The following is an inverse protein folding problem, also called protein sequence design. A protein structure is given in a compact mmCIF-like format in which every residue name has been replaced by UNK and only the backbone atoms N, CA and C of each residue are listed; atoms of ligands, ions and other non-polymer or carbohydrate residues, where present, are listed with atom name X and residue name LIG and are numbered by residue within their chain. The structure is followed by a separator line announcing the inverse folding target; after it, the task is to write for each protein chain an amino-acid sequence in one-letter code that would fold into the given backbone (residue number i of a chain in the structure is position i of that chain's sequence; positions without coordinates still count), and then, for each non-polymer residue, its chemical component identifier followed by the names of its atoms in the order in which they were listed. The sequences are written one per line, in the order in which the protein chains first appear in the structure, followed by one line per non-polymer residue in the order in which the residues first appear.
data_IF_499016985226
#
_entry.id   IF_499016985226
#
_cell.length_a   1.000
_cell.length_b   1.000
_cell.length_c   1.000
_cell.angle_alpha   90.00
_cell.angle_beta   90.00
_cell.angle_gamma   90.00
#
_symmetry.space_group_name_H-M   'P 1'
#
loop_
_entity.id
_entity.type
_entity.pdbx_description
1 polymer ?
#
# COMPACT_ATOMS: atom_id res chain seq x y z
N UNK A 1 13.55 -4.83 -6.21
CA UNK A 1 12.83 -5.35 -6.93
C UNK A 1 11.43 -5.58 -5.66
N UNK A 2 10.22 -4.62 -5.58
CA UNK A 2 9.20 -4.75 -4.92
C UNK A 2 8.46 -6.27 -4.44
N UNK A 3 7.83 -6.45 -3.65
CA UNK A 3 7.21 -7.60 -3.14
C UNK A 3 5.61 -7.86 -2.54
N UNK A 4 5.12 -8.55 -3.12
CA UNK A 4 3.59 -8.40 -2.52
C UNK A 4 2.92 -9.61 -2.09
N UNK A 5 1.95 -9.48 -0.64
CA UNK A 5 1.47 -10.92 -0.67
C UNK A 5 -0.42 -10.96 -1.27
N UNK A 6 -0.61 -11.69 -1.66
CA UNK A 6 -1.98 -11.26 -2.34
C UNK A 6 -2.42 -12.62 -1.53
N UNK A 7 -3.95 -12.29 -0.50
CA UNK A 7 -4.28 -13.36 0.39
C UNK A 7 -5.84 -13.31 0.32
N UNK A 8 -6.59 -14.39 -0.54
CA UNK A 8 -7.92 -15.05 -0.86
C UNK A 8 -7.62 -14.93 -2.55
N UNK A 9 -8.52 -15.77 -2.95
CA UNK A 9 -9.22 -15.98 -4.48
C UNK A 9 -8.46 -17.16 -4.64
N UNK A 10 -8.64 -18.05 -5.55
CA UNK A 10 -8.19 -18.87 -6.37
C UNK A 10 -8.07 -18.19 -7.71
N UNK A 11 -8.06 -17.57 -8.13
CA UNK A 11 -7.61 -17.07 -9.68
C UNK A 11 -7.08 -15.68 -9.40
N UNK A 12 -6.06 -15.60 -9.57
CA UNK A 12 -5.55 -14.02 -9.03
C UNK A 12 -4.54 -13.51 -10.18
N UNK A 13 -4.49 -13.91 -11.47
CA UNK A 13 -3.58 -13.66 -12.75
C UNK A 13 -3.96 -11.74 -12.79
N UNK A 14 -5.41 -11.49 -12.99
CA UNK A 14 -5.98 -10.39 -13.23
C UNK A 14 -5.27 -9.45 -11.96
N UNK A 15 -5.11 -9.55 -10.77
CA UNK A 15 -4.26 -9.30 -10.06
C UNK A 15 -2.87 -9.01 -9.93
N UNK A 16 -2.14 -10.02 -10.39
CA UNK A 16 -0.58 -9.64 -10.73
C UNK A 16 -0.46 -9.51 -11.81
N UNK A 17 -1.08 -9.19 -12.75
CA UNK A 17 -0.99 -8.23 -13.80
C UNK A 17 -1.32 -6.66 -13.66
N UNK A 18 -2.40 -6.14 -12.52
CA UNK A 18 -2.50 -5.03 -11.88
C UNK A 18 -1.17 -4.89 -11.49
N UNK A 19 -0.19 -5.15 -10.22
CA UNK A 19 0.90 -5.21 -9.61
C UNK A 19 1.68 -5.12 -10.54
N UNK A 20 2.14 -6.53 -11.51
CA UNK A 20 3.10 -5.84 -12.38
C UNK A 20 2.84 -4.40 -13.14
N UNK A 21 2.25 -4.01 -13.66
CA UNK A 21 1.41 -3.14 -13.92
C UNK A 21 2.71 -1.61 -13.40
N UNK A 22 2.08 -1.97 -12.02
CA UNK A 22 2.66 -1.28 -11.06
C UNK A 22 4.14 -1.34 -10.21
N UNK A 23 4.89 -1.86 -11.06
CA UNK A 23 6.36 -2.24 -10.51
C UNK A 23 6.53 -3.62 -9.70
N UNK A 24 5.50 -3.90 -9.45
CA UNK A 24 5.75 -4.98 -8.12
C UNK A 24 5.88 -6.73 -8.98
N UNK A 25 6.86 -7.39 -9.12
CA UNK A 25 7.06 -8.57 -9.78
C UNK A 25 6.63 -9.69 -9.04
N UNK A 26 7.62 -9.53 -7.31
CA UNK A 26 7.42 -10.12 -6.58
C UNK A 26 5.99 -11.07 -6.01
N UNK A 27 5.51 -11.83 -6.51
CA UNK A 27 4.06 -11.66 -6.14
C UNK A 27 3.81 -13.48 -5.69
N UNK A 28 3.50 -13.21 -4.22
CA UNK A 28 3.31 -14.48 -3.32
C UNK A 28 1.85 -14.60 -3.23
N UNK A 29 0.78 -15.73 -3.12
CA UNK A 29 -0.32 -15.85 -3.01
C UNK A 29 -0.32 -17.19 -1.60
N UNK A 30 -1.40 -17.19 -1.02
CA UNK A 30 -2.28 -17.73 -0.06
C UNK A 30 -3.73 -17.38 -0.38
N UNK A 31 -4.06 -18.58 -1.25
CA UNK A 31 -5.45 -18.76 -1.04
C UNK A 31 -6.48 -18.58 -0.05
N UNK A 32 -6.13 -18.85 0.98
CA UNK A 32 -6.92 -18.51 2.53
C UNK A 32 -8.14 -19.92 2.70
N UNK A 33 -8.05 -20.72 1.75
CA UNK A 33 -8.76 -21.94 2.24
C UNK A 33 -8.33 -23.27 2.28
N UNK A 34 -6.92 -23.26 2.50
CA UNK A 34 -5.96 -23.99 3.17
C UNK A 34 -5.89 -23.43 5.02
N UNK A 35 -5.99 -24.71 5.85
CA UNK A 35 -6.25 -24.48 7.14
C UNK A 35 -4.42 -24.08 7.52
N UNK A 36 -3.53 -24.57 6.84
CA UNK A 36 -2.13 -23.84 6.83
C UNK A 36 -2.18 -22.20 6.37
N UNK A 37 -2.60 -21.93 6.07
CA UNK A 37 -2.38 -20.65 5.47
C UNK A 37 -2.84 -19.17 6.64
N UNK A 38 -3.23 -19.93 7.22
CA UNK A 38 -4.05 -19.13 8.78
C UNK A 38 -2.46 -19.13 9.97
N UNK A 39 -1.60 -19.76 9.66
CA UNK A 39 -0.56 -19.84 10.38
C UNK A 39 1.07 -19.53 9.59
N UNK A 40 0.76 -19.03 8.37
CA UNK A 40 1.75 -18.57 7.74
C UNK A 40 2.66 -17.53 8.32
N UNK A 41 3.49 -17.38 8.05
CA UNK A 41 4.58 -15.93 8.72
C UNK A 41 4.59 -15.42 7.13
N UNK A 42 3.78 -13.42 7.35
CA UNK A 42 3.81 -12.92 6.34
C UNK A 42 5.59 -12.75 5.84
N UNK A 43 6.23 -13.02 4.60
CA UNK A 43 7.44 -12.94 4.53
C UNK A 43 8.17 -11.59 4.59
N UNK A 44 9.52 -11.46 5.24
CA UNK A 44 10.17 -9.90 5.80
C UNK A 44 10.32 -8.81 4.47
N UNK A 45 10.49 -9.57 3.09
CA UNK A 45 10.39 -8.85 1.79
C UNK A 45 8.98 -8.28 1.37
N UNK A 46 8.17 -8.97 2.12
CA UNK A 46 6.96 -8.20 1.33
C UNK A 46 6.28 -6.70 1.90
N UNK A 47 6.46 -6.12 1.07
CA UNK A 47 5.73 -4.18 1.34
C UNK A 47 4.13 -4.15 1.07
N UNK A 48 3.67 -4.81 0.44
CA UNK A 48 2.25 -4.79 0.31
C UNK A 48 1.44 -6.21 0.42
N UNK A 49 0.51 -6.27 1.06
CA UNK A 49 -0.44 -6.83 1.51
C UNK A 49 -1.65 -6.75 0.25
N UNK A 50 -2.47 -7.87 -0.68
CA UNK A 50 -3.71 -7.48 -0.94
C UNK A 50 -4.65 -8.85 -0.57
N UNK A 51 -5.33 -7.61 0.20
CA UNK A 51 -6.80 -8.90 1.10
C UNK A 51 -7.88 -9.14 -0.13
N UNK A 52 -8.39 -10.16 -0.47
CA UNK A 52 -9.58 -10.78 -1.53
C UNK A 52 -10.28 -10.68 -0.27
N UNK A 53 -11.23 -9.61 -0.07
CA UNK A 53 -12.42 -10.25 1.00
C UNK A 53 -13.11 -11.10 1.00
N UNK A 54 -13.83 -11.29 -0.25
CA UNK A 54 -15.05 -12.07 -0.72
C UNK A 54 -14.66 -13.69 -0.34
N UNK A 55 -13.25 -13.84 -0.46
CA UNK A 55 -13.03 -14.92 -0.50
C UNK A 55 -12.14 -15.64 0.69
N UNK A 56 -12.18 -14.83 1.99
CA UNK A 56 -11.42 -14.98 3.21
C UNK A 56 -11.96 -15.08 4.45
N UNK A 57 -11.64 -15.90 5.07
CA UNK A 57 -12.78 -16.09 6.35
C UNK A 57 -12.42 -15.04 7.40
N UNK A 58 -13.21 -14.17 8.22
CA UNK A 58 -12.65 -13.18 9.28
C UNK A 58 -12.01 -13.18 9.98
N UNK A 59 -11.47 -14.80 10.44
CA UNK A 59 -10.23 -15.15 11.37
C UNK A 59 -9.07 -15.06 10.76
N UNK A 60 -8.57 -15.09 9.33
CA UNK A 60 -7.89 -15.05 8.66
C UNK A 60 -7.50 -13.58 8.47
N UNK A 61 -8.38 -13.01 8.24
CA UNK A 61 -8.19 -11.70 8.19
C UNK A 61 -7.57 -11.38 9.08
N UNK A 62 -8.12 -11.00 10.25
CA UNK A 62 -8.30 -10.89 11.25
C UNK A 62 -6.39 -10.89 11.88
N UNK A 63 -6.07 -12.04 11.57
CA UNK A 63 -4.74 -12.26 11.82
C UNK A 63 -3.50 -11.92 10.78
N UNK A 64 -4.10 -11.69 9.56
CA UNK A 64 -3.37 -10.85 8.84
C UNK A 64 -2.81 -9.52 8.61
N UNK A 65 -3.89 -8.66 9.47
CA UNK A 65 -4.66 -7.41 9.83
C UNK A 65 -3.46 -7.10 10.85
N UNK A 66 -3.57 -7.86 11.93
CA UNK A 66 -2.45 -8.01 13.09
C UNK A 66 -1.01 -8.08 12.71
N UNK A 67 -1.07 -8.61 11.76
CA UNK A 67 0.33 -9.50 11.58
C UNK A 67 0.79 -8.01 10.31
N UNK A 68 0.35 -7.84 9.64
CA UNK A 68 0.35 -6.10 8.95
C UNK A 68 0.58 -5.22 9.95
N UNK A 69 -0.09 -4.80 10.47
CA UNK A 69 -0.04 -3.51 11.35
C UNK A 69 1.31 -3.89 12.52
N UNK A 70 1.73 -4.83 13.02
CA UNK A 70 2.55 -5.36 13.58
C UNK A 70 3.81 -4.81 13.00
N UNK A 71 4.01 -5.68 11.59
CA UNK A 71 5.32 -4.97 11.08
C UNK A 71 5.37 -3.73 10.15
N UNK A 72 4.57 -2.66 10.23
CA UNK A 72 4.13 -1.83 10.06
C UNK A 72 4.13 -1.70 8.13
N UNK A 73 2.63 -2.98 7.48
CA UNK A 73 2.84 -3.32 6.12
C UNK A 73 2.11 -3.02 5.46
N UNK A 74 1.89 -2.09 4.29
CA UNK A 74 0.67 -1.75 4.15
C UNK A 74 -0.29 -2.26 3.45
N UNK A 75 -1.54 -2.48 3.55
CA UNK A 75 -2.71 -3.49 3.43
C UNK A 75 -3.91 -2.49 2.44
N UNK A 76 -4.25 -3.48 1.10
CA UNK A 76 -4.90 -3.04 0.24
C UNK A 76 -6.08 -3.77 0.55
N UNK A 77 -7.37 -3.65 0.23
CA UNK A 77 -8.34 -4.53 0.12
C UNK A 77 -8.84 -4.49 -1.57
N UNK A 78 -9.36 -5.74 -1.77
CA UNK A 78 -10.40 -5.87 -2.97
C UNK A 78 -11.50 -6.58 -2.58
N UNK A 79 -12.74 -6.76 -3.09
CA UNK A 79 -13.37 -7.56 -2.79
C UNK A 79 -13.47 -9.01 -3.90
N UNK A 80 -13.40 -8.43 -5.24
CA UNK A 80 -13.02 -9.87 -5.84
C UNK A 80 -12.56 -9.87 -6.93
N UNK A 81 -11.54 -8.74 -7.43
CA UNK A 81 -11.00 -8.97 -8.44
C UNK A 81 -10.18 -7.24 -8.74
N UNK A 82 -9.11 -7.50 -10.13
CA UNK A 82 -8.39 -6.64 -10.54
C UNK A 82 -8.61 -5.21 -10.74
N UNK A 83 -9.99 -5.08 -11.22
CA UNK A 83 -10.77 -3.50 -11.25
C UNK A 83 -10.77 -3.04 -10.41
N UNK A 84 -11.07 -3.51 -9.34
CA UNK A 84 -11.24 -2.63 -7.54
C UNK A 84 -10.19 -2.32 -7.37
N UNK A 85 -8.75 -3.17 -7.47
CA UNK A 85 -7.29 -2.74 -7.49
C UNK A 85 -6.80 -2.48 -7.98
N UNK A 86 -7.26 -2.17 -9.08
CA UNK A 86 -6.63 -1.23 -10.39
C UNK A 86 -7.02 0.39 -9.61
N UNK A 87 -8.39 0.78 -9.48
CA UNK A 87 -9.11 1.74 -9.05
C UNK A 87 -8.05 2.28 -8.30
N UNK A 88 -8.33 1.53 -6.72
CA UNK A 88 -7.59 1.52 -5.68
C UNK A 88 -5.89 2.33 -5.45
N UNK A 89 -5.52 1.43 -6.41
CA UNK A 89 -4.18 1.72 -6.49
C UNK A 89 -3.51 3.08 -7.33
N UNK A 90 -4.48 3.49 -7.88
CA UNK A 90 -4.36 4.72 -9.08
C UNK A 90 -4.66 6.07 -7.73
N UNK A 91 -5.99 5.72 -7.26
CA UNK A 91 -6.45 7.05 -6.23
C UNK A 91 -4.95 6.74 -5.31
N UNK A 92 -4.17 5.42 -4.32
CA UNK A 92 -2.91 5.81 -3.77
C UNK A 92 -2.03 6.47 -4.13
N UNK A 93 -1.71 6.36 -6.03
CA UNK A 93 -0.62 7.10 -6.08
C UNK A 93 -1.01 8.66 -6.55
N UNK A 94 -2.47 9.28 -7.23
CA UNK A 94 -2.66 10.42 -6.79
C UNK A 94 -2.58 11.20 -5.40
N UNK A 95 -2.82 10.29 -4.27
CA UNK A 95 -3.15 10.71 -2.65
C UNK A 95 -1.45 11.18 -2.24
N UNK A 96 -0.13 10.25 -2.80
CA UNK A 96 0.99 10.17 -2.55
C UNK A 96 1.47 11.90 -3.15
N UNK A 97 1.15 11.43 -4.73
CA UNK A 97 1.40 13.03 -5.48
C UNK A 97 1.16 13.91 -4.75
N UNK A 98 -0.20 14.31 -4.45
CA UNK A 98 -0.80 15.83 -3.91
C UNK A 98 -0.42 15.88 -2.17
N UNK A 99 0.08 14.47 -1.57
CA UNK A 99 0.88 15.08 -0.35
C UNK A 99 2.30 15.76 -0.60
N UNK A 100 2.89 15.18 -1.70
CA UNK A 100 4.02 15.50 -1.75
C UNK A 100 4.63 17.16 -2.27
N UNK A 101 3.43 17.27 -3.09
CA UNK A 101 2.76 18.61 -3.81
C UNK A 101 2.73 19.54 -2.68
N UNK A 102 1.86 19.32 -1.26
CA UNK A 102 1.21 19.95 -0.51
C UNK A 102 2.39 19.79 0.61
N UNK A 103 3.15 19.38 0.81
CA UNK A 103 4.34 19.03 1.89
C UNK A 103 5.21 20.41 0.97
N UNK A 104 5.35 20.47 -0.43
CA UNK A 104 6.17 21.23 -1.42
C UNK A 104 5.86 22.32 -1.08
N UNK A 105 4.57 22.63 -1.39
CA UNK A 105 3.99 23.83 -1.23
C UNK A 105 3.91 24.66 0.13
N UNK A 106 3.66 23.88 0.90
CA UNK A 106 3.90 24.03 2.79
C UNK A 106 5.54 24.68 2.96
N UNK A 107 6.13 23.47 2.59
CA UNK A 107 7.93 24.20 2.68
C UNK A 107 8.65 25.64 2.21
N UNK A 108 7.50 25.52 0.46
CA UNK A 108 7.98 26.73 0.00
C UNK A 108 7.38 28.13 0.40
N UNK A 109 6.01 28.17 1.07
CA UNK A 109 5.72 29.06 1.53
C UNK A 109 6.55 29.26 3.10
N UNK A 110 6.73 28.45 3.50
CA UNK A 110 7.56 28.76 5.09
C UNK A 110 8.85 29.10 4.39
N UNK A 111 9.74 28.77 3.42
CA UNK A 111 11.05 29.21 2.97
C UNK A 111 11.24 30.55 2.18
N UNK A 112 9.84 30.97 1.96
CA UNK A 112 9.61 32.17 1.51
C UNK A 112 9.45 33.19 2.80
N UNK A 113 8.83 32.63 3.73
CA UNK A 113 8.34 33.34 4.75
C UNK A 113 9.49 33.42 5.80
N UNK A 114 10.76 32.38 6.13
CA UNK A 114 12.12 32.65 6.53
C UNK A 114 12.97 33.48 5.55
N UNK A 115 13.54 33.13 4.74
CA UNK A 115 13.61 34.30 3.53
C UNK A 115 13.01 35.95 4.02
N UNK A 116 12.04 36.68 3.69
CA UNK A 116 11.49 37.72 3.66
C UNK A 116 11.80 37.86 5.09
N UNK A 117 12.07 37.37 6.68
CA UNK A 117 12.30 37.54 7.78
C UNK A 117 13.90 37.45 7.52
N UNK A 118 14.78 36.85 7.20
CA UNK A 118 16.36 37.67 6.71
C UNK A 118 16.35 38.76 6.26
N UNK A 119 15.96 38.82 5.40
CA UNK A 119 16.15 40.35 4.26
C UNK A 119 15.74 41.38 5.19
N UNK A 120 14.38 41.46 5.96
CA UNK A 120 14.31 42.46 7.05
C UNK A 120 15.38 42.59 7.95
N UNK A 121 16.10 41.78 8.40
CA UNK A 121 16.82 41.62 9.71
C UNK A 121 18.54 41.87 9.16
N UNK A 122 18.89 41.94 7.99
CA UNK A 122 19.84 43.10 7.29
C UNK A 122 19.77 44.15 6.78
N UNK A 123 18.56 44.59 6.47
CA UNK A 123 18.62 46.07 6.24
C UNK A 123 17.69 47.30 7.43
N UNK A 124 18.19 46.62 8.43
CA UNK A 124 17.77 47.32 9.80
C UNK A 124 19.04 47.62 10.95
#
# INVERSE_FOLDING_TARGET
MSKALVVGGDMIDGIRQVLTGHGIDGITHWSGRKVGDGNKIIPQDVKLIVLVTDWISHSLTKKIKLNAAKRGVRVVYTPNGSATLQARLDRISQDTATEGECRSLINNILGLLIRSKILIERYS
#
